data_IF_869592818380
#
_entry.id   IF_869592818380
#
_cell.length_a   1.000
_cell.length_b   1.000
_cell.length_c   1.000
_cell.angle_alpha   90.00
_cell.angle_beta   90.00
_cell.angle_gamma   90.00
#
_symmetry.space_group_name_H-M   'P 1'
#
loop_
_entity.id
_entity.type
_entity.pdbx_description
1 polymer ?
#
# COMPACT_ATOMS: atom_id res chain seq x y z
N UNK A 1 0.77 0.26 14.29
CA UNK A 1 2.28 0.80 13.68
C UNK A 1 2.27 0.92 12.82
N UNK A 2 2.63 2.07 12.57
CA UNK A 2 2.75 3.09 11.00
C UNK A 2 3.96 2.68 10.01
N UNK A 3 3.88 2.44 8.76
CA UNK A 3 5.43 2.66 8.07
C UNK A 3 5.33 3.69 7.03
N UNK A 4 6.32 4.48 7.46
CA UNK A 4 6.64 5.25 6.82
C UNK A 4 6.47 5.32 5.20
N UNK A 5 6.07 6.48 4.34
CA UNK A 5 6.09 6.38 3.17
C UNK A 5 6.66 5.72 2.08
N UNK A 6 6.13 4.44 1.50
CA UNK A 6 7.33 4.31 0.04
C UNK A 6 7.50 5.23 -0.60
N UNK A 7 8.51 5.52 -0.95
CA UNK A 7 8.85 6.11 -1.86
C UNK A 7 9.75 5.82 -2.92
N UNK A 8 8.86 5.67 -4.15
CA UNK A 8 9.50 4.93 -5.30
C UNK A 8 10.25 6.09 -6.37
N UNK A 9 11.05 6.16 -6.78
CA UNK A 9 12.01 6.94 -7.64
C UNK A 9 10.96 7.24 -8.83
N UNK A 10 10.62 8.22 -9.19
CA UNK A 10 10.15 8.54 -10.76
C UNK A 10 10.34 7.84 -11.83
N UNK A 11 11.64 7.85 -11.79
CA UNK A 11 12.39 7.20 -12.89
C UNK A 11 12.46 6.07 -13.21
N UNK A 12 12.12 5.05 -11.73
CA UNK A 12 11.87 3.98 -11.85
C UNK A 12 10.65 3.34 -11.38
N UNK A 13 9.52 4.25 -12.09
CA UNK A 13 8.25 4.10 -12.10
C UNK A 13 7.71 3.24 -13.26
N UNK A 14 6.71 2.53 -12.85
CA UNK A 14 6.31 1.04 -14.22
C UNK A 14 7.23 0.04 -14.03
N UNK A 15 8.37 -0.31 -12.88
CA UNK A 15 9.15 -1.16 -13.37
C UNK A 15 8.74 -2.21 -12.24
N UNK A 16 7.28 -2.25 -12.23
CA UNK A 16 7.26 -3.47 -10.93
C UNK A 16 7.87 -3.13 -9.48
N UNK A 17 8.90 -2.34 -8.92
CA UNK A 17 9.56 -2.41 -7.75
C UNK A 17 8.41 -1.91 -6.78
N UNK A 18 7.20 -1.22 -6.55
CA UNK A 18 6.55 -0.74 -6.01
C UNK A 18 5.72 -2.26 -5.52
N UNK A 19 5.72 -2.56 -6.45
CA UNK A 19 4.49 -4.18 -6.56
C UNK A 19 5.45 -5.19 -6.10
N UNK A 20 7.04 -5.24 -5.91
CA UNK A 20 7.80 -6.03 -5.02
C UNK A 20 7.81 -5.90 -3.75
N UNK A 21 8.60 -4.75 -3.23
CA UNK A 21 8.60 -4.03 -1.97
C UNK A 21 7.18 -4.31 -1.54
N UNK A 22 6.00 -4.21 -1.69
CA UNK A 22 4.55 -4.43 -0.85
C UNK A 22 4.24 -5.62 -0.76
N UNK A 23 4.18 -6.65 -1.78
CA UNK A 23 4.36 -8.08 -1.96
C UNK A 23 5.35 -8.59 -0.67
N UNK A 24 6.64 -8.30 -0.76
CA UNK A 24 7.18 -8.67 -0.07
C UNK A 24 7.31 -8.49 1.54
N UNK A 25 6.88 -7.21 1.92
CA UNK A 25 6.32 -6.43 3.39
C UNK A 25 4.98 -7.20 3.32
N UNK A 26 4.13 -7.53 2.90
CA UNK A 26 2.84 -8.37 3.33
C UNK A 26 3.59 -9.75 3.20
N UNK A 27 3.98 -10.29 2.17
CA UNK A 27 4.60 -11.90 2.66
C UNK A 27 5.49 -12.12 4.01
N UNK A 28 6.21 -11.47 4.34
CA UNK A 28 6.78 -11.62 5.21
C UNK A 28 6.98 -10.45 6.31
N UNK A 29 5.93 -10.04 7.24
CA UNK A 29 5.62 -8.71 7.77
C UNK A 29 5.86 -9.03 8.76
N UNK A 30 5.78 -10.65 9.73
CA UNK A 30 5.65 -11.13 11.13
C UNK A 30 7.51 -11.21 11.04
N UNK A 31 8.44 -11.32 10.12
CA UNK A 31 9.95 -11.63 10.19
C UNK A 31 10.38 -10.20 10.19
N UNK A 32 9.54 -9.12 9.46
CA UNK A 32 10.00 -7.58 9.47
C UNK A 32 10.00 -6.83 10.54
N UNK A 33 8.28 -6.80 11.27
CA UNK A 33 8.01 -5.87 11.79
C UNK A 33 7.69 -6.95 13.53
N UNK A 34 7.96 -8.54 13.72
CA UNK A 34 8.33 -8.95 14.38
C UNK A 34 6.48 -9.37 15.37
N UNK A 35 6.01 -9.25 14.44
CA UNK A 35 3.91 -9.05 14.90
C UNK A 35 3.18 -9.75 13.50
N UNK A 36 2.01 -10.60 13.99
CA UNK A 36 1.56 -10.95 12.79
C UNK A 36 0.07 -9.92 12.57
N UNK A 37 0.27 -9.70 11.55
CA UNK A 37 -0.61 -8.64 10.77
C UNK A 37 -1.87 -9.12 10.21
N UNK A 38 -2.41 -8.69 10.76
CA UNK A 38 -4.33 -9.11 10.05
C UNK A 38 -4.77 -8.42 9.09
N UNK A 39 -4.44 -7.15 9.59
CA UNK A 39 -4.86 -5.77 7.70
C UNK A 39 -3.82 -4.88 8.21
N UNK A 40 -3.80 -4.60 6.60
CA UNK A 40 -2.53 -3.51 6.01
C UNK A 40 -3.79 -2.63 6.12
N UNK A 41 -3.39 -1.33 6.53
CA UNK A 41 -4.31 0.08 6.04
C UNK A 41 -3.17 0.90 4.76
N UNK A 42 -3.86 1.39 3.88
CA UNK A 42 -3.20 3.04 3.20
C UNK A 42 -4.00 4.08 3.17
N UNK A 43 -3.68 4.87 3.28
CA UNK A 43 -4.61 6.08 2.86
C UNK A 43 -3.62 6.90 2.22
N UNK A 44 -4.57 6.46 0.61
CA UNK A 44 -3.87 7.24 -0.51
C UNK A 44 -4.45 8.55 -1.31
N UNK A 45 -4.01 9.50 -1.84
CA UNK A 45 -4.41 10.85 -2.18
C UNK A 45 -4.90 10.64 -3.13
N UNK A 46 -6.58 10.61 -4.03
CA UNK A 46 -7.50 10.70 -4.85
C UNK A 46 -6.54 11.10 -6.02
N UNK A 47 -5.74 12.06 -6.15
CA UNK A 47 -5.00 12.15 -7.11
C UNK A 47 -3.85 11.30 -7.68
N UNK A 48 -3.30 10.27 -6.67
CA UNK A 48 -2.01 9.56 -7.10
C UNK A 48 -2.11 8.35 -7.80
N UNK A 49 -2.77 8.24 -9.07
CA UNK A 49 -2.89 7.53 -9.89
C UNK A 49 -2.34 5.99 -9.54
N UNK A 50 -1.31 6.48 -9.90
CA UNK A 50 0.33 5.38 -9.44
C UNK A 50 -0.17 4.64 -8.59
N UNK A 51 -0.21 5.14 -7.35
CA UNK A 51 0.06 4.94 -5.81
C UNK A 51 -1.64 3.92 -5.84
N UNK A 52 -3.11 4.43 -6.23
CA UNK A 52 -4.30 3.86 -6.39
C UNK A 52 -4.32 2.52 -7.29
N UNK A 53 -3.17 2.63 -8.57
CA UNK A 53 -3.33 1.26 -9.50
C UNK A 53 -2.68 -0.07 -8.61
N UNK A 54 -1.76 0.71 -8.16
CA UNK A 54 -0.41 -0.15 -7.56
C UNK A 54 -1.60 -0.90 -6.28
N UNK A 55 -1.77 -0.21 -5.15
CA UNK A 55 -2.28 -0.88 -4.20
C UNK A 55 -3.60 -1.60 -4.96
N UNK A 56 -4.44 -1.38 -5.66
CA UNK A 56 -5.94 -2.13 -6.06
C UNK A 56 -5.28 -3.17 -6.79
N UNK A 57 -3.95 -3.33 -7.22
CA UNK A 57 -3.23 -4.49 -8.15
C UNK A 57 -2.78 -5.63 -6.98
N UNK A 58 -2.65 -5.37 -5.92
CA UNK A 58 -2.50 -5.99 -4.81
C UNK A 58 -3.42 -6.59 -4.01
N UNK A 59 -4.58 -6.43 -4.60
CA UNK A 59 -6.15 -6.86 -3.68
C UNK A 59 -6.43 -6.08 -2.53
N UNK A 60 -5.52 -4.78 -2.36
CA UNK A 60 -6.33 -3.67 -2.01
C UNK A 60 -7.58 -3.34 -1.84
N UNK A 61 -9.08 -3.38 -1.03
CA UNK A 61 -10.35 -2.44 -1.27
C UNK A 61 -10.22 -1.08 -0.78
N UNK A 62 -10.92 -0.52 -1.28
CA UNK A 62 -11.28 0.81 -1.01
C UNK A 62 -12.33 0.61 0.32
N UNK A 63 -12.03 1.81 1.61
CA UNK A 63 -12.76 1.59 2.61
C UNK A 63 -13.28 2.63 3.00
N UNK A 64 -14.56 2.82 3.56
CA UNK A 64 -15.30 4.41 3.94
C UNK A 64 -15.16 5.44 2.71
N UNK A 65 -15.56 6.40 2.71
CA UNK A 65 -16.07 7.57 1.87
C UNK A 65 -14.20 8.53 1.51
N UNK A 66 -14.18 9.10 0.66
CA UNK A 66 -13.16 9.53 0.41
C UNK A 66 -13.14 11.20 1.55
N UNK A 67 -12.52 11.89 2.43
CA UNK A 67 -12.32 12.77 2.77
C UNK A 67 -11.18 13.06 3.08
N UNK A 68 -11.12 14.69 2.59
CA UNK A 68 -9.88 15.67 2.18
C UNK A 68 -8.99 15.02 0.94
N UNK A 69 -9.74 14.55 0.16
CA UNK A 69 -9.02 14.25 -1.04
C UNK A 69 -8.44 13.15 -0.89
N UNK A 70 -8.80 12.55 -0.03
CA UNK A 70 -8.08 10.86 0.63
C UNK A 70 -8.81 10.18 0.25
N UNK A 71 -8.45 8.71 -0.05
CA UNK A 71 -9.31 7.49 0.13
C UNK A 71 -8.34 6.10 0.76
N UNK A 72 -9.30 5.40 2.10
CA UNK A 72 -8.19 4.56 2.76
C UNK A 72 -8.47 3.16 1.66
N UNK A 73 -7.52 2.52 1.76
CA UNK A 73 -7.32 1.16 1.27
C UNK A 73 -7.05 0.45 2.19
N UNK A 74 -7.60 -1.26 2.11
CA UNK A 74 -7.38 -2.08 3.21
C UNK A 74 -7.52 -3.52 2.45
N UNK A 75 -6.22 -4.32 3.20
CA UNK A 75 -6.02 -5.37 2.98
C UNK A 75 -6.10 -6.25 4.04
N UNK A 76 -7.17 -7.46 3.96
CA UNK A 76 -7.37 -8.32 4.99
C UNK A 76 -6.65 -9.61 4.55
N UNK A 77 -6.00 -10.12 5.74
CA UNK A 77 -5.26 -11.57 5.34
C UNK A 77 -5.49 -12.94 5.80
#
# INVERSE_FOLDING_TARGET
MSINPIVINPKYHNNGYGKLILNDLIKNNKKIINIDVDIFNATISITNISSIKLFESLNFTKKGNVNDGFQDYCLEK
#
